data_IF_628633315397
#
_entry.id   IF_628633315397
#
_cell.length_a   1.000
_cell.length_b   1.000
_cell.length_c   1.000
_cell.angle_alpha   90.00
_cell.angle_beta   90.00
_cell.angle_gamma   90.00
#
_symmetry.space_group_name_H-M   'P 1'
#
loop_
_entity.id
_entity.type
_entity.pdbx_description
1 polymer ?
#
# COMPACT_ATOMS: atom_id res chain seq x y z
N UNK A 1 -0.37 31.67 -56.56
CA UNK A 1 0.90 31.94 -55.78
C UNK A 1 -0.23 32.09 -54.04
N UNK A 2 0.52 30.90 -53.28
CA UNK A 2 -0.22 30.58 -51.95
C UNK A 2 0.16 29.49 -51.69
N UNK A 3 1.97 28.74 -51.05
CA UNK A 3 2.30 28.10 -50.49
C UNK A 3 2.24 28.39 -49.10
N UNK A 4 1.44 27.23 -48.67
CA UNK A 4 1.07 27.36 -47.15
C UNK A 4 2.31 26.67 -46.46
N UNK A 5 3.09 27.50 -45.71
CA UNK A 5 4.17 26.71 -44.88
C UNK A 5 4.12 27.02 -43.41
N UNK A 6 3.30 25.50 -43.10
CA UNK A 6 2.96 25.07 -41.66
C UNK A 6 4.41 24.76 -41.18
N UNK A 7 4.48 25.65 -40.28
CA UNK A 7 5.91 25.69 -39.32
C UNK A 7 5.47 24.47 -38.33
N UNK A 8 6.45 23.10 -38.92
CA UNK A 8 6.65 22.34 -38.00
C UNK A 8 7.07 22.57 -36.66
N UNK A 9 6.89 23.04 -35.50
CA UNK A 9 7.57 23.42 -34.39
C UNK A 9 8.16 21.99 -33.56
N UNK A 10 8.69 21.43 -34.26
CA UNK A 10 9.69 20.25 -33.14
C UNK A 10 9.47 20.13 -31.96
N UNK A 11 9.03 20.19 -31.00
CA UNK A 11 8.62 20.00 -29.79
C UNK A 11 10.65 19.09 -29.43
N UNK A 12 11.62 19.84 -28.87
CA UNK A 12 12.29 19.02 -28.14
C UNK A 12 12.25 18.22 -27.20
N UNK A 13 13.00 17.48 -27.70
CA UNK A 13 12.49 15.86 -26.53
C UNK A 13 12.86 16.71 -25.17
N UNK A 14 11.82 16.67 -24.30
CA UNK A 14 11.61 17.57 -22.48
C UNK A 14 13.16 16.36 -22.09
N UNK A 15 13.81 16.70 -21.88
CA UNK A 15 15.05 16.20 -21.00
C UNK A 15 13.89 14.61 -19.90
N UNK A 16 14.66 13.12 -20.57
CA UNK A 16 14.20 12.43 -19.37
C UNK A 16 14.93 13.13 -17.87
N UNK A 17 13.97 13.21 -17.04
CA UNK A 17 14.76 13.59 -15.66
C UNK A 17 15.60 12.32 -15.37
N UNK A 18 16.56 12.52 -14.48
CA UNK A 18 17.69 11.67 -14.17
C UNK A 18 16.69 10.61 -13.77
N UNK A 19 17.34 9.10 -13.80
CA UNK A 19 17.03 8.20 -13.40
C UNK A 19 17.22 8.33 -11.73
N UNK A 20 15.50 7.87 -11.09
CA UNK A 20 15.76 7.63 -9.74
C UNK A 20 16.76 6.67 -9.37
N UNK A 21 16.93 6.83 -7.62
CA UNK A 21 17.93 6.02 -7.18
C UNK A 21 17.54 4.85 -7.42
N UNK A 22 17.93 3.36 -7.38
CA UNK A 22 17.64 2.21 -7.76
C UNK A 22 17.10 1.76 -5.67
N UNK A 23 16.32 0.52 -5.94
CA UNK A 23 16.18 -0.45 -4.65
C UNK A 23 17.43 -0.35 -4.16
N UNK A 24 18.33 -0.80 -4.23
CA UNK A 24 19.62 -1.26 -3.90
C UNK A 24 20.24 -0.15 -3.44
N UNK A 25 20.45 1.05 -3.99
CA UNK A 25 20.88 1.90 -3.79
C UNK A 25 20.38 2.61 -2.14
N UNK A 26 19.07 2.63 -2.56
CA UNK A 26 18.37 3.30 -1.66
C UNK A 26 18.26 2.38 0.17
N UNK A 27 18.39 1.16 -0.33
CA UNK A 27 18.79 0.03 0.77
C UNK A 27 19.97 0.00 1.25
N UNK A 28 21.15 0.08 0.28
CA UNK A 28 22.30 0.68 1.20
C UNK A 28 22.43 1.96 1.58
N UNK A 29 21.90 2.66 0.89
CA UNK A 29 21.93 4.45 1.75
C UNK A 29 21.65 4.03 3.53
N UNK A 30 20.12 3.19 3.01
CA UNK A 30 19.44 3.05 5.03
C UNK A 30 20.14 2.31 5.57
N UNK A 31 20.72 1.34 5.06
CA UNK A 31 22.02 0.49 5.92
C UNK A 31 23.43 1.76 6.64
N UNK A 32 23.62 2.11 5.50
CA UNK A 32 25.07 3.31 6.08
C UNK A 32 24.35 4.36 6.90
N UNK A 33 22.94 4.56 7.03
CA UNK A 33 22.55 5.71 8.08
C UNK A 33 22.41 4.96 8.96
N UNK A 34 21.65 4.31 9.13
CA UNK A 34 21.59 3.35 10.06
C UNK A 34 22.65 2.60 11.04
N UNK A 35 23.57 2.48 10.30
CA UNK A 35 25.08 2.30 10.52
C UNK A 35 25.51 3.72 11.77
N UNK A 36 25.52 4.50 10.78
CA UNK A 36 26.09 5.95 11.40
C UNK A 36 25.30 6.43 12.38
N UNK A 37 23.79 6.18 12.60
CA UNK A 37 23.11 6.61 13.87
C UNK A 37 23.93 6.02 15.23
N UNK A 38 23.50 4.45 14.98
CA UNK A 38 24.18 3.64 16.12
C UNK A 38 25.56 4.04 16.83
N UNK A 39 26.38 4.33 15.53
CA UNK A 39 28.01 4.34 16.14
C UNK A 39 28.53 5.84 16.06
N UNK A 40 27.57 7.10 15.50
CA UNK A 40 27.86 7.90 15.69
C UNK A 40 26.79 8.99 16.04
N UNK A 41 26.40 8.89 17.19
CA UNK A 41 24.93 9.48 17.53
C UNK A 41 25.14 11.24 17.65
N UNK A 42 25.97 11.56 17.44
CA UNK A 42 25.66 13.23 16.99
C UNK A 42 25.46 13.18 15.70
N UNK A 43 25.84 12.77 15.03
CA UNK A 43 25.25 12.91 13.70
C UNK A 43 24.01 12.54 13.00
N UNK A 44 23.13 11.70 14.53
CA UNK A 44 21.74 11.98 14.27
C UNK A 44 20.86 13.34 14.03
N UNK A 45 21.20 14.23 14.50
CA UNK A 45 20.71 15.52 13.98
C UNK A 45 20.16 15.89 12.45
N UNK A 46 21.91 15.64 12.09
CA UNK A 46 22.02 16.14 10.92
C UNK A 46 21.56 15.62 9.75
N UNK A 47 20.91 14.07 10.13
CA UNK A 47 19.79 13.01 9.16
C UNK A 47 18.39 13.59 8.94
N UNK A 48 17.96 14.21 11.01
CA UNK A 48 17.06 14.39 11.01
C UNK A 48 17.00 15.55 10.22
N UNK A 49 17.41 16.53 9.80
CA UNK A 49 17.35 17.57 9.49
C UNK A 49 16.48 17.15 8.19
N UNK A 50 17.19 16.38 7.15
CA UNK A 50 16.54 16.05 6.08
C UNK A 50 15.44 15.13 6.47
N UNK A 51 15.45 14.12 6.46
CA UNK A 51 14.86 12.90 6.24
C UNK A 51 13.80 13.26 7.62
N UNK A 52 12.42 12.05 7.03
CA UNK A 52 11.28 11.77 7.92
C UNK A 52 11.08 10.44 8.15
N UNK A 53 10.07 10.19 8.59
CA UNK A 53 9.93 8.63 8.74
C UNK A 53 9.26 8.22 7.91
N UNK A 54 8.66 8.74 6.68
CA UNK A 54 8.16 8.24 5.86
C UNK A 54 9.36 8.43 4.52
N UNK A 55 10.78 8.42 4.85
CA UNK A 55 11.25 8.30 4.34
C UNK A 55 12.50 6.94 3.87
N UNK A 56 11.87 6.30 5.13
CA UNK A 56 12.72 5.15 5.32
C UNK A 56 11.70 3.76 4.58
N UNK A 57 12.15 2.85 3.77
CA UNK A 57 11.68 1.94 2.79
C UNK A 57 11.21 0.42 4.44
N UNK A 58 12.54 0.47 5.16
CA UNK A 58 12.48 -0.74 5.62
C UNK A 58 11.97 -0.55 6.48
N UNK A 59 11.13 -1.35 7.20
CA UNK A 59 10.75 -1.11 8.84
C UNK A 59 11.33 -0.93 9.98
N UNK A 60 12.53 -2.04 9.70
CA UNK A 60 13.27 -2.03 11.09
C UNK A 60 14.31 -0.72 10.90
N UNK A 61 14.67 -0.17 9.64
CA UNK A 61 15.75 1.11 9.66
C UNK A 61 14.53 2.28 10.23
N UNK A 62 13.63 2.26 9.85
CA UNK A 62 12.65 3.34 9.82
C UNK A 62 12.12 3.37 12.02
N UNK A 63 12.36 2.15 12.60
CA UNK A 63 11.87 2.13 13.71
C UNK A 63 12.94 2.39 14.47
N UNK A 64 14.47 2.35 14.27
CA UNK A 64 15.83 2.78 14.42
C UNK A 64 15.94 4.52 14.56
N UNK A 65 15.61 4.98 12.82
CA UNK A 65 15.36 6.87 13.19
C UNK A 65 14.42 6.98 13.89
N UNK A 66 13.32 6.21 14.20
CA UNK A 66 12.29 6.95 15.10
C UNK A 66 12.71 6.62 16.38
N UNK A 67 13.41 5.89 16.91
CA UNK A 67 13.64 5.66 18.50
C UNK A 67 14.53 6.46 18.77
N UNK A 68 15.53 6.69 17.67
CA UNK A 68 16.90 7.82 18.73
C UNK A 68 16.24 8.40 18.13
N UNK A 69 15.67 9.32 17.28
CA UNK A 69 14.89 10.71 17.69
C UNK A 69 13.98 10.44 18.85
N UNK A 70 13.05 9.61 19.37
CA UNK A 70 12.58 10.16 21.09
C UNK A 70 13.95 10.25 21.98
N UNK A 71 14.93 9.50 21.98
CA UNK A 71 15.80 9.16 22.74
C UNK A 71 16.55 10.60 23.08
N UNK A 72 17.31 11.18 21.80
CA UNK A 72 17.71 12.36 21.32
C UNK A 72 16.67 13.33 22.33
N UNK A 73 15.38 13.60 21.90
CA UNK A 73 14.60 14.50 22.53
C UNK A 73 14.18 13.98 24.19
N UNK A 74 14.33 13.07 24.87
CA UNK A 74 14.61 13.01 26.04
C UNK A 74 16.14 13.55 26.62
N UNK A 75 16.90 13.71 25.52
CA UNK A 75 18.01 13.86 26.25
C UNK A 75 18.98 12.45 26.41
N UNK A 76 18.43 11.39 26.61
CA UNK A 76 19.52 9.56 26.61
C UNK A 76 20.15 9.82 25.23
N UNK A 77 21.03 8.90 25.53
CA UNK A 77 22.17 8.50 24.96
C UNK A 77 21.19 7.41 23.50
N UNK A 78 21.81 7.17 22.66
CA UNK A 78 21.44 6.31 21.21
C UNK A 78 22.47 5.04 21.35
N UNK A 79 22.34 4.11 21.91
CA UNK A 79 22.90 3.12 22.06
C UNK A 79 22.26 1.51 21.36
N UNK A 80 22.97 1.31 21.01
CA UNK A 80 22.13 -0.48 20.51
C UNK A 80 21.43 -0.93 21.26
N UNK A 81 21.74 -0.95 22.78
CA UNK A 81 21.00 -1.21 23.99
C UNK A 81 20.15 -0.93 24.24
N UNK A 82 19.90 0.52 24.18
CA UNK A 82 18.63 1.16 24.22
C UNK A 82 17.60 1.14 22.89
N UNK A 83 18.17 0.71 21.55
CA UNK A 83 17.42 0.96 20.71
C UNK A 83 16.56 -0.37 20.13
N UNK A 84 17.51 -1.50 20.59
CA UNK A 84 17.15 -3.08 20.39
C UNK A 84 15.73 -3.50 21.14
N UNK A 85 15.39 -2.97 22.24
CA UNK A 85 13.96 -2.71 23.24
C UNK A 85 12.83 -2.82 22.60
N UNK A 86 12.79 -1.14 21.26
CA UNK A 86 12.22 -0.57 20.87
C UNK A 86 11.37 -0.56 19.51
N UNK A 87 12.00 -1.73 18.80
CA UNK A 87 12.63 -1.86 17.31
C UNK A 87 12.03 -3.03 16.84
N UNK A 88 11.57 -3.24 15.63
CA UNK A 88 11.46 -5.16 14.89
C UNK A 88 12.69 -5.82 15.61
N UNK A 89 12.07 -7.24 16.16
CA UNK A 89 13.56 -8.13 16.02
C UNK A 89 13.63 -9.02 15.18
N UNK A 90 13.40 -8.64 13.87
CA UNK A 90 13.22 -9.27 12.20
C UNK A 90 14.02 -8.49 12.00
N UNK A 91 15.54 -8.51 11.05
CA UNK A 91 15.63 -7.88 10.19
C UNK A 91 15.41 -8.44 8.73
N UNK A 92 15.76 -7.19 7.79
CA UNK A 92 15.47 -7.61 6.70
C UNK A 92 15.55 -9.02 5.28
N UNK A 93 16.63 -9.08 6.17
CA UNK A 93 16.96 -10.84 5.71
C UNK A 93 15.80 -11.93 6.11
N UNK A 94 15.45 -11.67 7.14
CA UNK A 94 14.85 -12.75 8.15
C UNK A 94 15.71 -13.36 9.43
N UNK A 95 16.83 -12.40 9.95
CA UNK A 95 17.60 -12.32 10.81
C UNK A 95 16.91 -12.03 12.21
N UNK A 96 17.90 -12.26 13.21
CA UNK A 96 17.78 -11.68 14.29
C UNK A 96 18.51 -10.26 14.02
N UNK A 97 17.58 -9.14 14.60
CA UNK A 97 17.79 -7.49 14.49
C UNK A 97 19.03 -6.97 15.17
N UNK A 98 19.34 -7.54 16.34
CA UNK A 98 20.62 -7.70 17.48
C UNK A 98 22.00 -7.49 16.06
N UNK A 99 22.28 -9.01 15.92
CA UNK A 99 23.53 -9.40 15.01
C UNK A 99 23.23 -8.62 13.78
N UNK A 100 22.30 -8.07 13.00
CA UNK A 100 22.21 -7.27 11.64
C UNK A 100 22.89 -5.70 12.18
N UNK A 101 22.20 -5.06 13.12
CA UNK A 101 22.24 -3.74 13.42
C UNK A 101 24.03 -3.75 14.16
N UNK A 102 23.73 -4.87 14.89
CA UNK A 102 25.22 -4.61 15.59
C UNK A 102 26.28 -4.60 14.66
N UNK A 103 26.27 -5.12 13.52
CA UNK A 103 26.94 -5.27 11.81
C UNK A 103 27.03 -4.15 11.23
N UNK A 104 25.80 -3.38 11.17
CA UNK A 104 26.02 -2.32 10.76
C UNK A 104 26.84 -1.29 11.18
N UNK A 105 26.55 -1.03 12.71
CA UNK A 105 27.28 -0.07 13.56
C UNK A 105 28.79 -0.63 14.02
N UNK A 106 29.42 -1.88 13.62
CA UNK A 106 30.69 -2.20 13.77
C UNK A 106 31.68 -1.36 12.51
N UNK A 107 31.57 -1.02 11.51
CA UNK A 107 31.84 -0.46 10.52
C UNK A 107 31.38 0.93 9.75
N UNK A 108 30.73 1.69 10.46
CA UNK A 108 30.01 3.07 9.49
C UNK A 108 30.71 3.54 8.61
N UNK A 109 30.32 4.19 7.42
CA UNK A 109 30.91 5.04 6.78
C UNK A 109 31.29 6.41 7.84
N UNK A 110 32.32 7.28 6.56
CA UNK A 110 32.67 8.40 7.37
C UNK A 110 31.28 9.92 7.56
N UNK A 111 31.39 10.17 8.83
CA UNK A 111 29.91 11.08 8.93
C UNK A 111 29.90 11.97 8.37
N UNK A 112 31.23 12.39 7.22
CA UNK A 112 30.91 13.22 6.13
C UNK A 112 29.64 12.81 5.11
N UNK A 113 29.26 11.51 4.83
CA UNK A 113 28.34 10.87 3.86
C UNK A 113 26.87 10.87 4.48
N UNK A 114 26.81 11.43 5.71
CA UNK A 114 25.28 11.57 6.32
C UNK A 114 24.58 12.08 5.75
N UNK A 115 25.27 13.28 5.37
CA UNK A 115 23.91 14.54 4.75
C UNK A 115 23.43 13.98 2.98
N UNK A 116 24.65 13.82 1.94
CA UNK A 116 24.71 12.84 0.63
C UNK A 116 23.92 11.38 0.73
N UNK A 117 23.66 10.69 1.87
CA UNK A 117 23.05 9.72 1.99
C UNK A 117 21.51 10.11 2.26
N UNK A 118 21.31 10.98 3.11
CA UNK A 118 20.23 11.52 3.42
C UNK A 118 19.53 12.15 2.49
N UNK A 119 19.90 13.00 1.60
CA UNK A 119 19.59 13.50 0.66
C UNK A 119 19.38 12.44 -0.75
N UNK A 120 20.04 11.35 -0.50
CA UNK A 120 20.07 10.49 -2.05
C UNK A 120 18.23 10.16 -1.43
N UNK A 121 17.81 9.39 -0.20
CA UNK A 121 16.82 9.03 0.52
C UNK A 121 15.50 9.98 0.23
N UNK A 122 16.24 10.88 0.67
CA UNK A 122 14.55 11.91 0.28
C UNK A 122 14.49 11.88 -1.15
N UNK A 123 15.22 12.23 -1.73
CA UNK A 123 14.73 12.01 -3.35
C UNK A 123 14.55 10.74 -3.62
N UNK A 124 14.44 9.75 -3.42
CA UNK A 124 14.02 8.46 -3.73
C UNK A 124 12.41 8.42 -3.22
N UNK A 125 12.33 8.46 -2.13
CA UNK A 125 10.76 9.66 -1.90
C UNK A 125 10.23 10.21 -2.49
N UNK A 126 11.01 11.16 -3.00
CA UNK A 126 10.45 12.26 -3.57
C UNK A 126 9.57 11.95 -4.91
N UNK A 127 10.79 11.10 -5.96
CA UNK A 127 10.85 10.14 -6.83
C UNK A 127 9.22 9.42 -6.94
N UNK A 128 9.50 8.92 -6.16
CA UNK A 128 7.91 7.63 -5.47
C UNK A 128 6.37 8.54 -5.63
N UNK A 129 6.96 9.46 -4.56
CA UNK A 129 5.52 10.33 -4.11
C UNK A 129 5.29 11.42 -4.87
N UNK A 130 6.19 11.74 -6.43
CA UNK A 130 6.06 12.76 -7.17
C UNK A 130 5.23 12.93 -8.13
N UNK A 131 4.22 14.32 -8.49
CA UNK A 131 3.37 13.82 -9.71
C UNK A 131 4.02 13.13 -11.12
N UNK A 132 5.11 13.21 -11.41
CA UNK A 132 5.78 12.85 -12.02
C UNK A 132 5.36 11.10 -12.11
N UNK A 133 5.19 10.88 -11.20
CA UNK A 133 4.84 9.02 -11.13
C UNK A 133 3.32 8.85 -11.40
N UNK A 134 2.55 10.20 -11.41
CA UNK A 134 1.16 10.31 -11.79
C UNK A 134 0.82 10.00 -13.26
N UNK A 135 1.83 10.72 -14.08
CA UNK A 135 2.16 11.17 -15.63
C UNK A 135 2.69 9.88 -16.11
N UNK A 136 3.16 8.89 -16.06
CA UNK A 136 3.36 7.42 -16.55
C UNK A 136 2.41 6.94 -17.70
N UNK A 137 2.65 6.60 -18.69
CA UNK A 137 1.75 5.22 -19.40
C UNK A 137 2.66 4.25 -18.60
N UNK A 138 1.60 3.58 -17.48
CA UNK A 138 1.76 2.44 -16.81
C UNK A 138 2.28 1.63 -17.15
N UNK A 139 1.21 1.38 -18.70
CA UNK A 139 1.35 0.34 -19.37
C UNK A 139 2.70 -0.05 -19.99
N UNK A 140 3.09 1.11 -20.43
CA UNK A 140 4.22 0.63 -21.67
C UNK A 140 5.76 0.75 -20.23
N UNK A 141 5.65 1.59 -18.91
CA UNK A 141 6.59 1.40 -18.11
C UNK A 141 6.08 -0.17 -17.91
N UNK A 142 5.72 -0.18 -17.37
CA UNK A 142 5.31 -2.37 -16.72
C UNK A 142 6.03 -3.01 -17.85
N UNK A 143 5.36 -2.59 -19.26
CA UNK A 143 6.33 -3.69 -20.02
C UNK A 143 7.50 -3.76 -20.10
N UNK A 144 8.29 -2.28 -20.22
CA UNK A 144 9.36 -2.35 -20.35
C UNK A 144 10.09 -2.86 -19.33
N UNK A 145 9.55 -2.62 -17.74
CA UNK A 145 10.31 -3.18 -16.72
C UNK A 145 10.47 -4.91 -16.85
N UNK A 146 9.27 -5.22 -17.43
CA UNK A 146 9.17 -7.05 -17.56
C UNK A 146 9.91 -7.49 -18.42
N UNK A 147 10.52 -6.74 -19.72
CA UNK A 147 11.32 -6.96 -20.41
C UNK A 147 12.34 -7.23 -19.79
N UNK A 148 13.16 -5.78 -19.18
CA UNK A 148 14.10 -5.75 -18.39
C UNK A 148 14.11 -6.98 -17.58
N UNK A 149 13.39 -7.43 -16.83
CA UNK A 149 13.45 -8.39 -16.25
C UNK A 149 13.63 -10.17 -16.73
N UNK A 150 13.02 -10.41 -17.75
CA UNK A 150 12.88 -11.09 -19.18
C UNK A 150 14.30 -11.26 -18.97
N UNK A 151 15.54 -10.28 -19.94
CA UNK A 151 16.85 -9.94 -19.89
C UNK A 151 17.93 -10.08 -18.83
N UNK A 152 17.58 -10.26 -17.60
CA UNK A 152 18.05 -10.14 -16.90
C UNK A 152 18.85 -8.82 -16.21
N UNK A 153 18.58 -7.48 -16.86
CA UNK A 153 18.86 -6.63 -16.84
C UNK A 153 18.64 -5.54 -15.46
N UNK A 154 18.66 -6.84 -14.16
CA UNK A 154 18.53 -5.63 -12.83
C UNK A 154 18.86 -3.91 -12.93
N UNK A 155 20.32 -4.10 -13.08
CA UNK A 155 20.37 -2.52 -12.89
C UNK A 155 19.61 -1.64 -13.11
N UNK A 156 18.56 -2.38 -14.44
CA UNK A 156 17.79 -1.18 -15.42
C UNK A 156 16.43 -1.20 -14.83
N UNK A 157 16.07 -2.20 -13.54
CA UNK A 157 15.12 -2.04 -13.13
C UNK A 157 14.42 -0.49 -12.20
N UNK A 158 13.67 -0.32 -12.37
CA UNK A 158 12.76 1.10 -11.43
C UNK A 158 12.47 0.13 -10.39
N UNK A 159 13.36 -0.68 -9.48
CA UNK A 159 13.12 -1.48 -8.48
C UNK A 159 11.74 -1.23 -7.38
N UNK A 160 12.04 0.20 -7.05
CA UNK A 160 10.82 0.97 -6.28
C UNK A 160 9.87 1.10 -6.38
N UNK A 161 9.41 1.84 -7.70
CA UNK A 161 8.37 2.05 -8.22
C UNK A 161 7.75 0.35 -8.70
N UNK A 162 8.36 -0.84 -8.89
CA UNK A 162 8.17 -2.05 -8.97
C UNK A 162 7.77 -2.58 -7.92
N UNK A 163 8.28 -2.45 -6.90
CA UNK A 163 7.79 -2.98 -5.15
C UNK A 163 6.41 -2.43 -5.34
N UNK A 164 5.95 -1.04 -5.21
CA UNK A 164 4.80 -0.42 -5.39
C UNK A 164 3.66 -0.48 -5.97
N UNK A 165 4.01 -0.97 -6.84
CA UNK A 165 3.27 -1.15 -7.94
C UNK A 165 2.80 -2.62 -7.86
N UNK A 166 3.63 -3.81 -7.29
CA UNK A 166 3.30 -4.91 -7.09
C UNK A 166 2.25 -5.26 -5.53
N UNK A 167 2.63 -4.04 -4.30
CA UNK A 167 2.05 -4.07 -3.34
C UNK A 167 0.29 -3.73 -3.64
N UNK A 168 0.38 -2.91 -4.65
CA UNK A 168 -0.84 -1.76 -4.82
C UNK A 168 -1.64 -3.18 -5.76
N UNK A 169 -0.89 -3.40 -6.60
CA UNK A 169 -1.87 -5.03 -7.53
C UNK A 169 -2.34 -5.75 -6.36
N UNK A 170 -2.03 -5.95 -5.26
CA UNK A 170 -2.01 -7.11 -4.43
C UNK A 170 -3.23 -5.97 -3.22
N UNK A 171 -3.07 -4.64 -3.05
CA UNK A 171 -4.15 -4.07 -2.91
C UNK A 171 -5.40 -3.67 -3.36
N UNK A 172 -5.34 -4.09 -4.79
CA UNK A 172 -6.37 -3.87 -5.89
C UNK A 172 -7.06 -5.19 -5.58
N UNK A 173 -6.74 -6.52 -5.34
CA UNK A 173 -7.32 -7.62 -5.27
C UNK A 173 -8.02 -7.68 -4.10
N UNK A 174 -7.35 -6.94 -3.07
CA UNK A 174 -8.08 -6.98 -1.70
C UNK A 174 -9.22 -6.56 -1.52
N UNK A 175 -8.92 -5.29 -2.53
CA UNK A 175 -10.05 -4.15 -2.67
C UNK A 175 -11.30 -4.29 -3.33
N UNK A 176 -11.05 -5.50 -4.42
CA UNK A 176 -11.68 -5.89 -5.36
C UNK A 176 -12.98 -7.08 -4.95
N UNK A 177 -12.19 -8.09 -3.54
CA UNK A 177 -12.70 -9.04 -2.47
C UNK A 177 -13.84 -7.55 -1.43
N UNK A 178 -12.64 -7.03 -1.18
CA UNK A 178 -13.92 -5.49 -0.20
C UNK A 178 -15.13 -5.40 -1.22
N UNK A 179 -15.00 -5.23 -2.23
CA UNK A 179 -16.47 -4.13 -2.79
C UNK A 179 -17.37 -5.16 -3.27
N UNK A 180 -16.92 -6.79 -3.51
CA UNK A 180 -17.80 -7.53 -3.87
C UNK A 180 -18.27 -7.98 -2.41
N UNK A 181 -17.85 -8.09 -1.49
CA UNK A 181 -18.63 -8.08 0.04
C UNK A 181 -19.66 -7.11 0.31
N UNK A 182 -19.06 -6.38 -0.16
CA UNK A 182 -19.90 -4.51 0.37
C UNK A 182 -21.26 -4.61 -0.44
N UNK A 183 -20.89 -4.85 -1.49
CA UNK A 183 -22.31 -4.88 -2.53
C UNK A 183 -23.18 -6.11 -2.27
N UNK A 184 -23.02 -7.22 -1.85
CA UNK A 184 -23.56 -8.37 -1.51
C UNK A 184 -24.60 -7.94 -0.21
N UNK A 185 -23.56 -6.87 1.12
CA UNK A 185 -24.37 -6.64 2.20
C UNK A 185 -24.69 -5.75 2.08
N UNK A 186 -24.63 -4.87 1.31
CA UNK A 186 -25.80 -3.91 1.30
C UNK A 186 -26.84 -3.90 0.38
N UNK A 187 -27.05 -5.03 -0.40
CA UNK A 187 -28.17 -5.75 -0.81
C UNK A 187 -29.09 -6.76 -0.23
N UNK A 188 -28.14 -7.27 0.93
CA UNK A 188 -28.97 -8.17 1.95
C UNK A 188 -29.58 -7.29 3.11
N UNK A 189 -28.96 -6.39 3.51
CA UNK A 189 -29.83 -4.85 4.76
C UNK A 189 -30.87 -4.78 3.44
N UNK A 190 -31.05 -4.10 2.55
CA UNK A 190 -32.12 -3.36 1.97
C UNK A 190 -32.60 -4.71 1.81
N UNK A 191 -32.68 -5.89 1.63
CA UNK A 191 -33.67 -6.97 1.41
C UNK A 191 -34.10 -7.54 2.75
N UNK A 192 -33.60 -7.25 3.68
CA UNK A 192 -34.23 -7.85 5.04
C UNK A 192 -35.28 -6.35 5.93
N UNK A 193 -34.44 -5.26 5.88
CA UNK A 193 -35.31 -4.16 5.73
C UNK A 193 -36.43 -3.53 4.78
N UNK A 194 -36.40 -3.63 3.92
CA UNK A 194 -37.33 -3.30 3.11
C UNK A 194 -38.41 -4.32 2.55
N UNK A 195 -38.76 -5.48 2.94
CA UNK A 195 -38.83 -6.91 2.04
C UNK A 195 -40.33 -6.21 0.82
N UNK A 196 -41.03 -5.13 1.05
CA UNK A 196 -41.84 -5.00 0.09
C UNK A 196 -41.37 -4.30 -1.22
N UNK A 197 -39.95 -3.86 -0.95
CA UNK A 197 -39.56 -3.12 -1.90
C UNK A 197 -38.47 -4.36 -2.92
N UNK A 198 -38.08 -5.38 -2.56
CA UNK A 198 -37.25 -6.24 -3.26
C UNK A 198 -37.40 -6.59 -4.74
N UNK A 199 -36.35 -6.60 -5.14
CA UNK A 199 -36.37 -6.65 -6.86
C UNK A 199 -35.88 -7.56 -7.37
N UNK A 200 -35.64 -7.93 -8.69
CA UNK A 200 -34.96 -8.57 -9.30
C UNK A 200 -33.14 -8.45 -9.48
N UNK A 201 -33.51 -6.60 -9.46
CA UNK A 201 -32.05 -6.35 -9.59
C UNK A 201 -31.17 -6.56 -8.31
N UNK A 202 -31.87 -6.47 -7.03
CA UNK A 202 -30.93 -6.52 -5.66
C UNK A 202 -30.74 -8.17 -5.72
N UNK A 203 -31.42 -9.16 -6.07
CA UNK A 203 -31.25 -10.36 -5.98
C UNK A 203 -30.22 -10.97 -7.08
N UNK A 204 -30.13 -10.36 -8.03
CA UNK A 204 -28.95 -10.13 -9.00
C UNK A 204 -27.52 -9.52 -8.50
N UNK A 205 -28.07 -8.29 -8.01
CA UNK A 205 -26.48 -7.55 -6.32
C UNK A 205 -25.95 -8.74 -6.20
N UNK A 206 -26.91 -9.49 -5.67
CA UNK A 206 -26.23 -10.54 -4.40
C UNK A 206 -25.47 -11.49 -5.00
N UNK A 207 -26.28 -12.07 -5.93
CA UNK A 207 -26.21 -13.49 -6.80
C UNK A 207 -24.15 -12.97 -7.09
N UNK A 208 -24.17 -11.85 -8.10
CA UNK A 208 -23.14 -11.50 -8.48
C UNK A 208 -22.06 -10.95 -7.91
N UNK A 209 -22.39 -10.32 -6.66
CA UNK A 209 -20.97 -9.82 -5.26
C UNK A 209 -21.21 -11.44 -4.84
N UNK A 210 -21.66 -12.17 -4.70
CA UNK A 210 -21.07 -13.85 -4.44
C UNK A 210 -20.54 -14.28 -4.90
N UNK A 211 -20.42 -14.28 -6.37
CA UNK A 211 -19.58 -15.06 -7.52
C UNK A 211 -18.32 -14.07 -7.27
N UNK A 212 -18.12 -13.02 -7.81
CA UNK A 212 -16.95 -12.03 -8.08
C UNK A 212 -16.19 -12.34 -6.44
N UNK A 213 -16.25 -12.85 -5.25
CA UNK A 213 -16.15 -13.04 -3.83
C UNK A 213 -15.59 -14.54 -4.12
N UNK A 214 -16.14 -15.45 -4.12
CA UNK A 214 -15.88 -16.80 -4.74
C UNK A 214 -14.89 -16.35 -5.42
N UNK A 215 -14.91 -15.94 -6.71
CA UNK A 215 -13.68 -16.09 -7.77
C UNK A 215 -12.50 -15.45 -7.40
N UNK A 216 -12.59 -14.45 -6.50
CA UNK A 216 -11.52 -14.09 -5.87
C UNK A 216 -10.70 -14.76 -5.47
N UNK A 217 -11.62 -15.39 -4.04
CA UNK A 217 -11.05 -16.22 -3.03
C UNK A 217 -10.50 -17.74 -3.67
N UNK A 218 -11.01 -18.24 -4.58
CA UNK A 218 -10.14 -19.28 -5.49
C UNK A 218 -9.28 -18.94 -5.92
N UNK A 219 -9.03 -18.11 -6.79
CA UNK A 219 -7.84 -17.47 -7.51
C UNK A 219 -6.80 -16.79 -6.74
N UNK A 220 -7.30 -16.73 -5.83
CA UNK A 220 -6.27 -15.96 -4.35
C UNK A 220 -6.54 -16.14 -2.97
N UNK A 221 -6.23 -17.65 -2.33
CA UNK A 221 -6.60 -18.00 -1.39
C UNK A 221 -6.01 -17.65 -0.09
N UNK A 222 -4.71 -16.97 -0.16
CA UNK A 222 -4.04 -16.42 0.80
C UNK A 222 -4.81 -15.32 1.64
N UNK A 223 -5.91 -14.77 0.46
CA UNK A 223 -6.76 -13.42 0.97
C UNK A 223 -7.77 -14.30 1.98
N UNK A 224 -8.38 -15.64 2.62
CA UNK A 224 -9.38 -16.14 3.42
C UNK A 224 -8.29 -15.66 4.51
N UNK A 225 -7.43 -14.88 5.05
CA UNK A 225 -6.75 -14.56 6.44
C UNK A 225 -6.73 -12.95 6.75
N UNK A 226 -7.60 -12.29 5.20
CA UNK A 226 -7.36 -10.92 5.42
C UNK A 226 -9.09 -11.01 5.11
N UNK A 227 -10.33 -11.95 5.33
CA UNK A 227 -11.62 -11.91 5.58
C UNK A 227 -11.95 -10.77 6.70
N UNK A 228 -11.68 -11.12 7.55
CA UNK A 228 -12.49 -10.86 9.00
C UNK A 228 -12.21 -9.13 8.92
N UNK A 229 -10.89 -8.69 8.80
CA UNK A 229 -10.87 -6.97 8.46
C UNK A 229 -11.55 -6.22 7.29
N UNK A 230 -11.42 -7.76 6.21
CA UNK A 230 -12.23 -7.00 4.69
C UNK A 230 -13.82 -7.01 4.97
N UNK A 231 -14.75 -7.89 5.91
CA UNK A 231 -15.94 -7.75 6.29
C UNK A 231 -16.51 -6.42 6.88
N UNK A 232 -15.73 -6.30 7.84
CA UNK A 232 -15.77 -5.50 9.15
C UNK A 232 -15.83 -3.92 8.46
N UNK A 233 -15.20 -3.64 7.14
CA UNK A 233 -14.77 -2.47 6.52
C UNK A 233 -15.66 -2.40 5.50
N UNK A 234 -16.22 -3.67 4.49
CA UNK A 234 -17.25 -3.96 3.85
C UNK A 234 -18.59 -3.60 4.47
N UNK A 235 -18.65 -4.18 5.67
CA UNK A 235 -19.89 -3.72 6.21
C UNK A 235 -20.12 -2.27 7.09
N UNK A 236 -19.36 -1.52 7.44
CA UNK A 236 -19.73 -0.29 7.64
C UNK A 236 -19.77 0.44 6.35
N UNK A 237 -19.08 -0.09 5.54
CA UNK A 237 -19.61 1.48 4.11
C UNK A 237 -20.79 0.98 4.07
N UNK A 238 -21.17 -0.71 3.33
CA UNK A 238 -22.38 -0.90 3.21
C UNK A 238 -24.18 -0.70 3.83
N UNK A 239 -23.43 -0.49 5.66
CA UNK A 239 -24.66 0.01 6.19
C UNK A 239 -25.13 1.50 6.32
N UNK A 240 -23.47 2.53 5.83
CA UNK A 240 -23.72 4.11 5.21
C UNK A 240 -24.45 3.73 3.99
N UNK A 241 -24.28 3.08 2.66
CA UNK A 241 -24.97 2.77 1.41
C UNK A 241 -26.15 2.69 1.64
N UNK A 242 -26.58 1.43 2.55
CA UNK A 242 -28.30 1.14 2.82
C UNK A 242 -28.54 1.98 3.66
N UNK A 243 -28.34 2.69 4.37
CA UNK A 243 -29.04 3.87 4.67
C UNK A 243 -29.46 5.42 4.05
N UNK A 244 -28.43 5.38 3.08
CA UNK A 244 -28.50 6.31 1.86
C UNK A 244 -29.57 6.07 1.01
N UNK A 245 -29.37 4.64 0.63
CA UNK A 245 -30.24 4.03 -0.79
C UNK A 245 -31.80 4.05 -0.30
N UNK A 246 -31.97 3.65 1.16
CA UNK A 246 -33.54 3.64 1.91
C UNK A 246 -34.29 4.72 2.17
N UNK A 247 -33.05 5.39 2.43
CA UNK A 247 -33.47 6.64 3.23
C UNK A 247 -34.22 6.25 4.28
N UNK A 248 -33.68 5.05 5.28
CA UNK A 248 -33.90 5.01 6.64
C UNK A 248 -32.69 5.78 7.70
N UNK A 249 -32.63 5.83 8.49
CA UNK A 249 -31.58 6.48 9.57
C UNK A 249 -30.46 4.79 9.45
N UNK A 250 -29.50 5.78 9.66
CA UNK A 250 -28.48 4.32 9.81
C UNK A 250 -28.19 3.65 11.18
N UNK A 251 -28.94 4.19 11.98
CA UNK A 251 -29.05 3.38 13.03
C UNK A 251 -30.90 2.43 13.50
N UNK A 252 -30.98 2.57 11.75
CA UNK A 252 -32.17 1.44 11.57
C UNK A 252 -31.77 0.06 11.80
N UNK A 253 -30.30 0.06 10.97
CA UNK A 253 -29.01 -1.02 10.21
C UNK A 253 -28.51 -1.06 11.78
N UNK A 254 -28.14 -2.67 12.33
CA UNK A 254 -27.14 -2.70 13.58
C UNK A 254 -25.58 -1.92 13.01
N UNK A 255 -25.32 -2.32 14.50
CA UNK A 255 -23.62 -1.46 14.74
C UNK A 255 -22.63 -2.39 13.96
N UNK A 256 -23.09 -3.80 14.45
CA UNK A 256 -22.18 -4.79 14.10
C UNK A 256 -23.14 -5.63 13.16
N UNK A 257 -22.00 -6.30 12.18
CA UNK A 257 -22.37 -7.05 11.17
C UNK A 257 -23.33 -8.54 11.82
N UNK A 258 -24.62 -8.27 11.56
CA UNK A 258 -25.86 -9.75 11.46
C UNK A 258 -25.37 -10.65 11.07
N UNK A 259 -24.34 -11.00 10.07
CA UNK A 259 -24.35 -11.80 9.34
C UNK A 259 -22.93 -12.63 9.61
N UNK A 260 -22.62 -13.82 9.29
CA UNK A 260 -21.77 -14.58 9.68
C UNK A 260 -21.49 -14.53 8.06
N UNK A 261 -19.53 -14.60 7.98
CA UNK A 261 -19.36 -15.21 6.59
C UNK A 261 -20.18 -15.89 5.48
N UNK A 262 -20.47 -16.78 5.89
CA UNK A 262 -21.26 -18.13 5.69
C UNK A 262 -22.86 -17.88 5.15
N UNK A 263 -23.64 -16.91 6.14
CA UNK A 263 -24.39 -16.29 5.87
C UNK A 263 -24.56 -15.36 4.52
N UNK A 264 -23.43 -14.32 4.53
CA UNK A 264 -23.65 -13.52 3.47
C UNK A 264 -23.26 -14.10 1.86
N UNK A 265 -22.61 -15.46 1.84
CA UNK A 265 -22.48 -16.21 0.96
C UNK A 265 -23.71 -17.67 0.60
N UNK A 266 -23.91 -17.95 1.48
CA UNK A 266 -24.58 -18.89 1.11
C UNK A 266 -26.18 -18.74 1.84
N UNK A 267 -26.72 -17.80 1.77
CA UNK A 267 -27.76 -17.44 2.65
C UNK A 267 -28.97 -17.36 1.78
N UNK A 268 -30.22 -18.77 1.27
CA UNK A 268 -31.42 -18.71 0.41
C UNK A 268 -31.64 -17.20 0.08
N UNK A 269 -31.87 -16.24 -1.00
CA UNK A 269 -32.57 -15.48 -1.24
C UNK A 269 -33.19 -15.67 -2.18
N UNK A 270 -34.37 -15.80 -2.15
CA UNK A 270 -35.78 -16.22 -3.25
C UNK A 270 -35.94 -15.35 -4.13
N UNK A 271 -36.45 -15.70 -5.45
CA UNK A 271 -36.55 -14.80 -6.31
C UNK A 271 -37.77 -15.62 -7.43
N UNK A 272 -38.50 -15.50 -7.70
CA UNK A 272 -39.33 -13.98 -7.01
C UNK A 272 -40.24 -14.99 -5.76
N UNK A 273 -40.17 -13.49 -4.89
CA UNK A 273 -40.77 -13.59 -3.36
C UNK A 273 -41.91 -14.83 -3.63
N UNK A 274 -42.13 -15.26 -2.06
CA UNK A 274 -42.93 -16.24 -2.08
C UNK A 274 -44.57 -15.29 -1.95
N UNK A 275 -45.38 -15.75 -2.86
CA UNK A 275 -46.81 -15.05 -2.82
C UNK A 275 -46.62 -13.68 -4.40
N UNK A 276 -45.46 -13.91 -5.27
CA UNK A 276 -45.72 -12.96 -6.29
C UNK A 276 -45.78 -13.64 -7.54
N UNK A 277 -47.03 -13.07 -7.76
CA UNK A 277 -47.85 -13.30 -9.37
C UNK A 277 -47.30 -12.30 -10.49
N UNK A 278 -46.60 -12.43 -11.02
CA UNK A 278 -45.35 -11.53 -12.34
C UNK A 278 -46.83 -10.28 -13.31
#
# INVERSE_FOLDING_TARGET
MLTDRRDDVALAPKARPPAPPTLNEVFEAEQQLVGLILAEPAVYRRIAAILRDEDWTENLHRGVFEVAGRLAEEGRPILLDTVLPRVSDVAPDGGPADLYLATLAEKPPPPARAEPLAHLLAEATHARTGPDHLDRDLYAWAYEQAQALRRGQFAALDALNLAEEIEDLGGEIYNRMESALRITLLHLLKWDHQPEKRTRSWHLSIRNGRLDAEEVLERHPSLKRRLPGALAKAYRRARIDAAGETGLDEDVFPAECPYTFEAIMNRPVPWPPEGGTF
#
